data_IF_408116980393
#
_entry.id   IF_408116980393
#
_cell.length_a   1.000
_cell.length_b   1.000
_cell.length_c   1.000
_cell.angle_alpha   90.00
_cell.angle_beta   90.00
_cell.angle_gamma   90.00
#
_symmetry.space_group_name_H-M   'P 1'
#
loop_
_entity.id
_entity.type
_entity.pdbx_description
1 polymer ?
#
# COMPACT_ATOMS: atom_id res chain seq x y z
N UNK A 1 -25.91 4.41 -3.35
CA UNK A 1 -24.31 3.76 -2.14
C UNK A 1 -23.09 4.59 -3.08
N UNK A 2 -21.99 5.44 -1.66
CA UNK A 2 -20.93 5.54 -2.67
C UNK A 2 -19.81 4.57 -2.25
N UNK A 3 -18.72 4.73 -3.19
CA UNK A 3 -17.44 4.37 -3.65
C UNK A 3 -16.88 4.42 -1.71
N UNK A 4 -16.42 3.13 -1.00
CA UNK A 4 -16.03 2.91 0.07
C UNK A 4 -14.40 2.91 -0.32
N UNK A 5 -13.30 3.93 0.03
CA UNK A 5 -12.21 4.16 -0.35
C UNK A 5 -10.76 3.91 0.99
N UNK A 6 -10.17 2.81 0.71
CA UNK A 6 -9.14 2.89 1.89
C UNK A 6 -8.04 2.89 0.58
N UNK A 7 -6.80 3.94 0.87
CA UNK A 7 -5.40 4.28 0.50
C UNK A 7 -4.24 3.32 1.50
N UNK A 8 -3.22 2.74 0.59
CA UNK A 8 -2.12 2.20 0.97
C UNK A 8 -0.96 2.99 0.38
N UNK A 9 -0.43 4.02 1.28
CA UNK A 9 0.69 5.12 0.61
C UNK A 9 2.17 4.42 0.76
N UNK A 10 3.10 4.52 -0.20
CA UNK A 10 4.00 4.48 0.10
C UNK A 10 5.43 5.67 0.57
N UNK A 11 6.29 5.27 1.14
CA UNK A 11 7.22 6.49 1.85
C UNK A 11 8.02 6.50 1.21
N UNK A 12 8.85 5.96 -0.08
CA UNK A 12 9.69 6.17 -0.63
C UNK A 12 10.25 7.25 -1.79
N UNK A 13 9.27 8.05 -1.35
CA UNK A 13 9.62 9.28 -2.03
C UNK A 13 10.28 10.33 -0.70
N UNK A 14 10.64 9.91 0.13
CA UNK A 14 11.10 10.41 1.29
C UNK A 14 12.28 9.58 2.08
N UNK A 15 12.14 8.18 2.22
CA UNK A 15 13.24 7.52 2.40
C UNK A 15 12.79 6.02 1.70
N UNK A 16 13.91 5.06 1.49
CA UNK A 16 13.99 4.20 1.01
C UNK A 16 14.38 3.01 1.93
N UNK A 17 14.11 2.25 2.88
CA UNK A 17 14.72 1.28 3.70
C UNK A 17 15.63 0.19 3.01
N UNK A 18 15.65 -0.55 1.72
CA UNK A 18 16.19 -0.95 0.79
C UNK A 18 17.66 -0.26 0.50
N UNK A 19 17.24 0.86 0.09
CA UNK A 19 18.72 1.26 -0.20
C UNK A 19 19.62 2.05 1.23
N UNK A 20 18.92 2.65 2.06
CA UNK A 20 19.80 2.70 3.52
C UNK A 20 20.19 1.42 3.84
N UNK A 21 19.87 0.28 3.65
CA UNK A 21 19.86 -1.27 4.77
C UNK A 21 21.37 -1.36 3.44
N UNK A 22 21.24 -1.37 1.79
CA UNK A 22 22.95 -1.81 1.62
C UNK A 22 23.64 -0.83 1.57
N UNK A 23 23.47 0.09 1.98
CA UNK A 23 24.99 1.66 2.80
C UNK A 23 25.08 1.16 4.07
N UNK A 24 24.70 -0.07 4.55
CA UNK A 24 25.29 -0.59 6.02
C UNK A 24 24.13 0.00 7.22
N UNK A 25 23.18 0.23 6.77
CA UNK A 25 22.35 0.47 7.81
C UNK A 25 21.53 -0.84 8.54
N UNK A 26 20.94 -0.76 9.45
CA UNK A 26 20.11 -2.25 9.98
C UNK A 26 18.75 -1.71 9.46
N UNK A 27 19.03 -3.14 8.75
CA UNK A 27 17.20 -3.37 8.07
C UNK A 27 15.96 -3.05 8.93
N UNK A 28 15.59 -3.71 10.18
CA UNK A 28 14.58 -3.45 10.56
C UNK A 28 14.51 -1.50 11.21
N UNK A 29 15.74 -1.11 11.56
CA UNK A 29 16.11 0.30 11.60
C UNK A 29 15.08 1.46 10.30
N UNK A 30 15.68 0.39 9.26
CA UNK A 30 15.80 1.13 7.85
C UNK A 30 14.26 1.10 7.48
N UNK A 31 13.79 0.11 7.39
CA UNK A 31 12.28 -0.24 7.76
C UNK A 31 11.39 0.74 8.04
N UNK A 32 11.61 0.30 9.77
CA UNK A 32 10.46 1.53 10.43
C UNK A 32 10.91 2.99 10.11
N UNK A 33 11.78 3.51 10.01
CA UNK A 33 11.99 4.94 8.56
C UNK A 33 11.28 4.98 8.06
N UNK A 34 11.59 4.02 7.19
CA UNK A 34 10.46 3.81 5.70
C UNK A 34 9.06 3.67 5.84
N UNK A 35 8.55 3.71 7.07
CA UNK A 35 7.04 3.11 7.75
C UNK A 35 6.67 4.81 8.02
N UNK A 36 7.53 5.62 9.62
CA UNK A 36 7.41 6.88 9.38
C UNK A 36 7.33 7.94 8.12
N UNK A 37 8.23 7.24 7.36
CA UNK A 37 7.99 8.29 6.38
C UNK A 37 6.30 8.13 5.40
N UNK A 38 5.55 6.76 5.41
CA UNK A 38 4.63 6.49 4.60
C UNK A 38 3.17 7.36 5.95
N UNK A 39 3.65 7.71 6.86
CA UNK A 39 2.93 8.66 7.90
C UNK A 39 2.78 9.88 7.00
N UNK A 40 3.75 10.50 6.99
CA UNK A 40 4.57 11.82 6.58
C UNK A 40 3.56 11.92 5.03
N UNK A 41 3.30 10.92 4.59
CA UNK A 41 2.61 11.08 3.06
C UNK A 41 1.47 11.10 3.36
N UNK A 42 0.66 10.36 4.25
CA UNK A 42 -0.57 9.79 4.83
C UNK A 42 -1.05 10.97 5.17
N UNK A 43 -0.61 11.97 5.91
CA UNK A 43 -0.93 13.28 6.65
C UNK A 43 -0.95 14.11 5.75
N UNK A 44 -0.32 14.18 4.57
CA UNK A 44 -0.29 15.24 3.65
C UNK A 44 -1.39 15.21 2.37
N UNK A 45 -1.65 13.59 2.55
CA UNK A 45 -3.03 13.20 1.28
C UNK A 45 -4.08 13.64 2.47
N UNK A 46 -4.10 13.16 3.60
CA UNK A 46 -5.41 13.65 4.70
C UNK A 46 -5.46 15.10 4.52
N UNK A 47 -4.64 15.72 4.65
CA UNK A 47 -4.91 17.35 4.40
C UNK A 47 -5.34 18.24 2.92
N UNK A 48 -4.75 17.43 1.94
CA UNK A 48 -5.33 17.37 0.58
C UNK A 48 -6.78 16.95 0.46
N UNK A 49 -6.90 16.35 0.84
CA UNK A 49 -8.23 15.05 0.73
C UNK A 49 -9.31 16.28 1.38
N UNK A 50 -8.98 16.59 2.89
CA UNK A 50 -10.14 17.49 3.44
C UNK A 50 -10.00 18.66 3.28
N UNK A 51 -9.14 19.21 2.58
CA UNK A 51 -9.18 20.48 1.91
C UNK A 51 -10.47 20.53 0.58
N UNK A 52 -10.70 19.06 0.13
CA UNK A 52 -11.52 19.25 -1.15
C UNK A 52 -12.47 18.35 -1.15
N UNK A 53 -13.07 18.29 0.15
CA UNK A 53 -14.72 18.22 0.94
C UNK A 53 -14.68 16.62 1.01
N UNK A 54 -13.98 16.08 1.12
CA UNK A 54 -13.62 14.48 1.21
C UNK A 54 -13.22 14.16 3.19
N UNK A 55 -13.96 13.82 3.97
CA UNK A 55 -13.74 13.54 5.27
C UNK A 55 -12.48 12.29 5.11
N UNK A 56 -11.63 12.92 5.85
CA UNK A 56 -10.26 11.46 5.90
C UNK A 56 -9.47 11.11 6.82
N UNK A 57 -9.82 9.93 7.65
CA UNK A 57 -8.91 9.53 8.47
C UNK A 57 -7.41 8.53 8.42
N UNK A 58 -6.51 9.01 8.92
CA UNK A 58 -5.35 8.27 9.06
C UNK A 58 -5.51 7.35 10.07
N UNK A 59 -4.95 6.15 9.73
CA UNK A 59 -5.04 4.55 10.74
C UNK A 59 -3.55 4.13 10.65
N UNK A 60 -3.08 4.31 11.68
CA UNK A 60 -1.08 3.95 11.73
C UNK A 60 -1.35 2.36 12.22
N UNK A 61 -0.31 1.32 11.73
CA UNK A 61 -0.04 0.17 12.62
C UNK A 61 1.24 0.50 13.64
N UNK A 62 1.59 1.15 13.57
CA UNK A 62 2.63 1.89 14.36
C UNK A 62 1.70 2.59 15.48
N UNK A 63 1.43 2.56 16.69
CA UNK A 63 1.36 3.66 17.93
C UNK A 63 2.03 4.65 18.09
N UNK A 64 1.05 5.82 17.69
CA UNK A 64 1.45 7.12 17.30
C UNK A 64 -0.04 7.83 17.41
N UNK A 65 -0.36 7.93 18.95
CA UNK A 65 -1.90 8.21 19.26
C UNK A 65 -1.86 9.68 19.28
N UNK A 66 -0.96 10.63 19.16
CA UNK A 66 -0.94 11.76 19.19
C UNK A 66 -0.78 12.89 17.76
N UNK A 67 -0.63 11.92 16.75
CA UNK A 67 -0.37 12.09 15.39
C UNK A 67 -1.58 11.85 14.88
N UNK A 68 -2.15 10.27 14.76
CA UNK A 68 -3.38 9.64 14.18
C UNK A 68 -3.84 8.57 14.95
N UNK A 69 -4.95 7.74 14.51
CA UNK A 69 -5.89 7.36 15.15
C UNK A 69 -4.61 5.44 14.98
N UNK A 70 -4.82 4.53 15.74
CA UNK A 70 -4.22 3.22 15.79
C UNK A 70 -5.28 2.39 15.00
N UNK A 71 -4.09 1.88 14.11
CA UNK A 71 -5.56 0.94 12.95
C UNK A 71 -6.13 0.16 13.74
N UNK A 72 -7.19 -0.40 13.38
CA UNK A 72 -7.74 -1.45 14.02
C UNK A 72 -8.87 -1.89 13.24
N UNK A 73 -9.01 -2.87 12.58
CA UNK A 73 -10.09 -3.32 11.40
C UNK A 73 -11.29 -2.49 11.42
N UNK A 74 -12.03 -2.92 12.74
CA UNK A 74 -13.45 -2.74 13.50
C UNK A 74 -13.70 -0.85 12.84
N UNK A 75 -12.21 -0.62 13.54
CA UNK A 75 -12.66 1.12 13.62
C UNK A 75 -12.89 1.47 12.04
N UNK A 76 -11.50 0.78 11.14
CA UNK A 76 -11.40 1.47 9.91
C UNK A 76 -12.68 1.07 9.20
N UNK A 77 -13.45 -0.42 9.37
CA UNK A 77 -15.06 -0.16 8.86
C UNK A 77 -15.57 0.67 9.11
N UNK A 78 -16.03 1.27 10.37
CA UNK A 78 -16.59 2.09 11.04
C UNK A 78 -16.96 3.63 10.23
N UNK A 79 -15.23 4.07 9.93
CA UNK A 79 -14.94 4.96 9.34
C UNK A 79 -15.61 4.96 7.66
N UNK A 80 -15.17 3.71 7.06
CA UNK A 80 -15.58 3.81 5.44
C UNK A 80 -17.44 3.51 5.47
N UNK A 81 -17.63 2.94 6.34
CA UNK A 81 -19.34 3.03 6.30
C UNK A 81 -20.37 4.33 6.84
N UNK A 82 -19.25 5.36 7.66
CA UNK A 82 -19.64 6.60 7.67
C UNK A 82 -19.10 7.93 6.49
N UNK A 83 -18.58 6.98 4.72
CA UNK A 83 -18.37 7.78 3.81
C UNK A 83 -17.28 8.48 3.94
N UNK A 84 -16.63 8.15 4.76
CA UNK A 84 -14.86 8.61 4.68
C UNK A 84 -13.74 7.99 4.70
N UNK A 85 -12.71 8.87 3.54
CA UNK A 85 -11.49 8.15 3.13
C UNK A 85 -10.75 7.57 4.05
N UNK A 86 -10.08 6.38 4.28
CA UNK A 86 -9.31 5.74 5.48
C UNK A 86 -8.19 6.15 4.44
N UNK A 87 -7.13 6.47 5.05
CA UNK A 87 -5.26 6.43 4.80
C UNK A 87 -4.84 5.06 6.00
N UNK A 88 -4.15 3.80 5.43
CA UNK A 88 -3.44 2.79 5.96
C UNK A 88 -2.11 3.50 6.11
N UNK A 89 -1.18 3.68 7.06
CA UNK A 89 -0.06 4.28 7.13
C UNK A 89 0.69 3.39 8.06
N UNK A 90 1.81 3.27 8.45
CA UNK A 90 3.60 2.59 8.73
C UNK A 90 3.05 1.00 8.48
N UNK A 91 2.40 1.07 6.66
CA UNK A 91 2.50 -0.31 6.13
C UNK A 91 1.70 -1.66 6.96
N UNK A 92 2.66 -2.60 8.14
CA UNK A 92 2.22 -3.53 8.01
C UNK A 92 2.43 -3.52 9.49
N UNK A 93 3.04 -2.27 9.88
CA UNK A 93 3.95 -2.11 11.45
C UNK A 93 5.34 -3.00 11.48
N UNK A 94 5.59 -4.07 10.62
CA UNK A 94 6.34 -5.10 10.84
C UNK A 94 7.60 -4.68 10.26
N UNK A 95 8.67 -5.08 10.49
CA UNK A 95 9.74 -4.73 9.14
C UNK A 95 9.60 -6.22 8.35
N UNK A 96 10.65 -5.78 7.09
CA UNK A 96 10.91 -7.08 6.06
C UNK A 96 9.89 -6.55 5.23
N UNK A 97 8.43 -6.34 5.66
CA UNK A 97 7.25 -6.03 4.63
C UNK A 97 7.26 -5.23 3.49
N UNK A 98 6.83 -4.98 2.69
CA UNK A 98 6.49 -3.68 1.73
C UNK A 98 5.16 -3.24 1.66
N UNK A 99 5.08 -2.00 1.16
CA UNK A 99 3.74 -1.33 1.13
C UNK A 99 2.68 -2.36 0.09
N UNK A 100 3.19 -3.45 -0.97
CA UNK A 100 1.93 -3.82 -1.92
C UNK A 100 1.55 -5.14 -0.49
N UNK A 101 2.44 -5.77 0.13
CA UNK A 101 2.04 -6.55 1.23
C UNK A 101 1.18 -6.21 2.45
N UNK A 102 1.58 -4.77 2.79
CA UNK A 102 0.28 -4.32 3.46
C UNK A 102 -0.98 -3.98 2.72
N UNK A 103 -0.96 -3.02 1.62
CA UNK A 103 -1.88 -3.11 0.63
C UNK A 103 -2.88 -4.46 0.89
N UNK A 104 -2.28 -5.41 0.30
CA UNK A 104 -3.08 -7.04 0.46
C UNK A 104 -3.73 -7.37 2.07
N UNK A 105 -2.97 -7.01 2.71
CA UNK A 105 -3.53 -7.30 4.17
C UNK A 105 -4.77 -6.52 4.50
N UNK A 106 -4.50 -5.23 4.71
CA UNK A 106 -5.85 -4.50 4.46
C UNK A 106 -6.18 -4.61 3.57
N UNK A 107 -6.59 -4.72 2.45
CA UNK A 107 -7.42 -4.98 1.45
C UNK A 107 -8.27 -6.49 1.92
N UNK A 108 -8.03 -7.15 2.56
CA UNK A 108 -8.63 -8.65 2.89
C UNK A 108 -9.20 -8.26 4.44
N UNK A 109 -8.41 -7.75 5.43
CA UNK A 109 -9.34 -7.23 6.71
C UNK A 109 -10.05 -6.65 6.61
N UNK A 110 -10.50 -5.82 5.77
CA UNK A 110 -11.03 -4.06 5.28
C UNK A 110 -12.48 -4.86 4.15
N UNK A 111 -11.73 -6.53 3.98
CA UNK A 111 -12.74 -7.28 2.96
C UNK A 111 -13.33 -5.96 1.77
N UNK A 112 -12.42 -5.69 1.67
CA UNK A 112 -12.45 -5.04 -0.10
C UNK A 112 -12.89 -5.54 -1.52
N UNK A 113 -13.61 -5.12 -2.10
CA UNK A 113 -14.09 -5.66 -3.38
C UNK A 113 -13.10 -6.23 -4.80
N UNK A 114 -11.72 -4.98 -4.31
CA UNK A 114 -10.72 -4.91 -5.21
C UNK A 114 -9.65 -4.11 -4.56
N UNK A 115 -8.61 -4.48 -4.89
CA UNK A 115 -7.11 -4.05 -4.63
C UNK A 115 -6.57 -3.33 -5.93
N UNK A 116 -6.15 -1.91 -6.21
CA UNK A 116 -5.96 -1.32 -7.36
C UNK A 116 -4.60 -0.66 -7.41
N UNK A 117 -3.59 -1.02 -7.87
CA UNK A 117 -2.50 -0.35 -7.30
C UNK A 117 -2.25 0.64 -8.44
N UNK A 118 -2.17 1.68 -8.15
CA UNK A 118 -2.24 3.27 -9.00
C UNK A 118 -0.20 2.80 -9.26
N UNK A 119 0.18 2.50 -10.49
CA UNK A 119 1.31 2.93 -10.88
C UNK A 119 1.85 3.81 -12.03
N UNK A 120 3.20 3.97 -12.50
CA UNK A 120 3.20 4.64 -13.98
C UNK A 120 3.16 4.34 -15.27
N UNK A 121 2.48 2.84 -15.35
CA UNK A 121 2.46 1.96 -16.27
C UNK A 121 0.78 2.05 -16.62
N UNK A 122 0.00 1.51 -17.45
CA UNK A 122 -1.29 1.27 -17.72
C UNK A 122 -1.94 -0.15 -16.97
N UNK A 123 -0.97 -1.08 -16.80
CA UNK A 123 -1.30 -2.23 -16.82
C UNK A 123 0.33 -3.27 -16.26
N UNK A 124 -0.15 -4.85 -16.66
CA UNK A 124 0.88 -5.49 -15.94
C UNK A 124 1.55 -6.10 -17.68
N UNK A 125 2.99 -6.31 -18.05
CA UNK A 125 3.19 -6.80 -18.78
C UNK A 125 4.14 -7.87 -18.97
N UNK A 126 4.55 -8.09 -19.95
CA UNK A 126 5.22 -9.49 -20.22
C UNK A 126 6.78 -9.22 -19.87
N UNK A 127 7.14 -7.71 -19.91
CA UNK A 127 8.61 -6.88 -19.88
C UNK A 127 8.59 -5.59 -19.54
N UNK A 128 9.43 -4.92 -18.73
CA UNK A 128 9.38 -3.61 -18.51
C UNK A 128 8.86 -3.13 -20.01
N UNK A 129 7.88 -1.75 -19.74
CA UNK A 129 7.12 -1.26 -21.11
C UNK A 129 8.22 -0.04 -21.17
N UNK A 130 8.62 0.20 -20.42
CA UNK A 130 9.71 1.29 -20.21
C UNK A 130 10.91 1.66 -21.03
N UNK A 131 11.67 -0.32 -21.15
CA UNK A 131 12.77 -0.52 -21.74
C UNK A 131 12.63 -1.36 -23.19
N UNK A 132 11.58 -1.51 -23.05
CA UNK A 132 11.22 -2.32 -24.47
C UNK A 132 9.23 -2.12 -25.19
N UNK A 133 9.59 -1.29 -26.55
CA UNK A 133 8.64 -1.04 -27.00
C UNK A 133 7.78 -2.53 -27.65
N UNK A 134 8.41 -2.94 -27.60
CA UNK A 134 7.14 -4.70 -28.28
C UNK A 134 7.10 -5.37 -26.64
N UNK A 135 6.49 -4.29 -25.55
CA UNK A 135 6.15 -5.34 -24.19
C UNK A 135 4.58 -5.61 -24.49
N UNK A 136 4.13 -6.53 -24.48
CA UNK A 136 2.94 -6.98 -24.39
C UNK A 136 1.62 -6.54 -23.16
N UNK A 137 0.91 -6.00 -22.99
CA UNK A 137 0.30 -6.12 -21.73
C UNK A 137 -0.81 -7.66 -21.78
N UNK A 138 -0.89 -7.39 -20.86
CA UNK A 138 -2.22 -8.83 -20.41
C UNK A 138 -3.21 -7.80 -19.83
N UNK A 139 -4.34 -8.58 -20.71
CA UNK A 139 -5.80 -8.25 -20.46
C UNK A 139 -6.56 -9.09 -19.31
N UNK A 140 -5.66 -9.91 -18.70
CA UNK A 140 -5.89 -10.83 -17.88
C UNK A 140 -5.07 -11.83 -17.00
N UNK A 141 -4.83 -11.60 -15.86
CA UNK A 141 -3.53 -12.68 -15.18
C UNK A 141 -3.82 -13.15 -14.09
N UNK A 142 -3.81 -14.62 -14.17
CA UNK A 142 -3.98 -15.16 -12.92
C UNK A 142 -2.64 -14.76 -11.27
N UNK A 143 -3.02 -14.80 -9.93
CA UNK A 143 -1.82 -14.45 -9.33
C UNK A 143 -0.91 -16.22 -9.71
N UNK A 144 -1.33 -17.05 -10.27
CA UNK A 144 -0.43 -18.39 -10.22
C UNK A 144 0.38 -18.29 -11.36
N UNK A 145 0.18 -17.47 -12.29
CA UNK A 145 0.79 -17.20 -13.63
C UNK A 145 1.94 -16.13 -13.44
N UNK A 146 1.06 -15.28 -12.34
CA UNK A 146 2.29 -13.97 -12.13
C UNK A 146 3.57 -14.42 -11.23
N UNK A 147 2.88 -15.57 -10.57
CA UNK A 147 4.01 -15.99 -10.36
C UNK A 147 4.71 -16.81 -10.47
N UNK A 148 4.22 -17.36 -11.53
CA UNK A 148 5.33 -18.78 -12.15
C UNK A 148 6.18 -17.94 -13.25
N UNK A 149 5.59 -16.62 -13.81
CA UNK A 149 6.12 -16.09 -14.51
C UNK A 149 7.68 -14.96 -14.17
N UNK A 150 7.42 -14.67 -12.35
CA UNK A 150 8.23 -13.67 -11.80
C UNK A 150 7.85 -12.46 -12.36
N UNK A 151 6.14 -12.05 -12.07
CA UNK A 151 6.17 -10.75 -12.90
C UNK A 151 6.60 -9.81 -11.98
N UNK A 152 6.80 -8.66 -11.94
CA UNK A 152 6.94 -7.62 -10.85
C UNK A 152 5.83 -6.56 -10.76
N UNK A 153 5.02 -7.17 -10.66
CA UNK A 153 3.56 -6.00 -10.37
C UNK A 153 3.64 -6.16 -8.91
N UNK A 154 3.36 -6.81 -7.86
CA UNK A 154 3.64 -6.95 -6.25
C UNK A 154 4.99 -7.89 -6.24
N UNK A 155 5.27 -7.26 -5.28
CA UNK A 155 6.11 -8.60 -4.44
C UNK A 155 5.37 -9.76 -3.94
N UNK A 156 6.10 -11.01 -4.00
CA UNK A 156 5.59 -12.19 -3.66
C UNK A 156 4.64 -13.17 -2.50
N UNK A 157 4.59 -11.77 -1.94
CA UNK A 157 3.89 -12.08 -0.32
C UNK A 157 2.84 -11.60 -0.81
N UNK A 158 3.22 -10.36 -1.35
CA UNK A 158 1.51 -9.38 -1.43
C UNK A 158 0.65 -10.61 -2.59
N UNK A 159 1.03 -11.25 -3.34
CA UNK A 159 0.49 -11.79 -4.16
C UNK A 159 -0.06 -13.36 -3.94
N UNK A 160 1.02 -13.87 -3.05
CA UNK A 160 0.42 -14.67 -2.27
C UNK A 160 -0.85 -14.65 -1.06
N UNK A 161 -0.38 -13.80 -0.64
CA UNK A 161 -1.75 -13.52 0.14
C UNK A 161 -3.08 -12.79 -0.22
N UNK A 162 -3.30 -12.61 -1.62
CA UNK A 162 -4.10 -12.21 -2.31
C UNK A 162 -4.69 -13.01 -3.13
N UNK A 163 -3.97 -14.22 -3.17
CA UNK A 163 -4.75 -15.55 -3.83
C UNK A 163 -5.03 -16.47 -2.58
N UNK A 164 -4.48 -16.84 -1.25
CA UNK A 164 -5.26 -17.05 -0.49
C UNK A 164 -6.52 -16.49 -0.02
N UNK A 165 -6.96 -15.39 0.02
CA UNK A 165 -8.14 -14.67 0.72
C UNK A 165 -8.74 -14.21 -0.41
#
# INVERSE_FOLDING_TARGET
MGLEVALVIGGGNIFRGLSASAEGMDRSSADYMGMLATVLNALAVQDALEKTGHPTRVLSAIAMQEVCEPYVSRRAMRHLEKGRVIICAAGTGNPYFTTDTAAALRGMELKCDAIIKATKVDGVYDKDPMKHDYAVMFKHLSYEETLRRHLKVMDSTAITLAQEN
#
